data_IF_019500282912
#
_entry.id   IF_019500282912
#
_cell.length_a   1.000
_cell.length_b   1.000
_cell.length_c   1.000
_cell.angle_alpha   90.00
_cell.angle_beta   90.00
_cell.angle_gamma   90.00
#
_symmetry.space_group_name_H-M   'P 1'
#
loop_
_entity.id
_entity.type
_entity.pdbx_description
1 polymer ?
#
# COMPACT_ATOMS: atom_id res chain seq x y z
N UNK A 1 -0.62 32.62 17.60
CA UNK A 1 0.04 31.14 17.76
C UNK A 1 -0.62 30.55 16.11
N UNK A 2 -0.01 29.98 14.76
CA UNK A 2 0.32 29.59 14.12
C UNK A 2 -0.50 28.25 14.70
N UNK A 3 -1.99 27.71 13.92
CA UNK A 3 -1.55 26.10 13.65
C UNK A 3 -0.46 25.68 13.28
N UNK A 4 0.03 24.68 13.78
CA UNK A 4 0.94 23.91 13.77
C UNK A 4 0.18 23.06 12.50
N UNK A 5 0.86 22.64 11.52
CA UNK A 5 0.59 21.40 10.27
C UNK A 5 0.27 20.51 10.61
N UNK A 6 -0.76 20.17 11.27
CA UNK A 6 -0.98 18.71 11.94
C UNK A 6 -0.26 17.70 10.47
N UNK A 7 0.12 17.78 9.62
CA UNK A 7 0.35 16.76 8.66
C UNK A 7 2.31 16.82 8.93
N UNK A 8 2.56 15.45 8.76
CA UNK A 8 3.89 15.31 9.30
C UNK A 8 4.95 15.78 8.11
N UNK A 9 6.00 16.80 8.37
CA UNK A 9 7.09 17.03 7.55
C UNK A 9 7.74 15.97 6.42
N UNK A 10 7.74 14.72 6.80
CA UNK A 10 8.27 13.70 6.21
C UNK A 10 7.64 13.52 4.77
N UNK A 11 6.35 14.09 5.04
CA UNK A 11 4.77 13.46 3.93
C UNK A 11 5.26 15.16 2.85
N UNK A 12 5.54 15.91 3.42
CA UNK A 12 5.83 17.00 2.83
C UNK A 12 7.02 16.80 1.30
N UNK A 13 7.94 16.46 2.56
CA UNK A 13 9.33 15.76 1.57
C UNK A 13 8.57 15.33 0.39
N UNK A 14 8.25 13.50 0.95
CA UNK A 14 7.76 12.66 -0.33
C UNK A 14 7.05 13.59 -1.41
N UNK A 15 6.29 13.81 -0.27
CA UNK A 15 4.87 14.53 -1.93
C UNK A 15 5.62 15.55 -3.01
N UNK A 16 6.42 16.33 -2.43
CA UNK A 16 7.25 17.13 -3.37
C UNK A 16 8.29 16.75 -4.15
N UNK A 17 8.80 15.48 -3.85
CA UNK A 17 9.74 14.61 -4.91
C UNK A 17 8.37 14.33 -5.56
N UNK A 18 7.61 13.14 -5.44
CA UNK A 18 6.84 12.63 -6.30
C UNK A 18 6.43 13.42 -7.16
N UNK A 19 6.21 14.71 -6.91
CA UNK A 19 5.43 15.59 -8.06
C UNK A 19 6.67 15.80 -8.84
N UNK A 20 7.50 15.89 -8.52
CA UNK A 20 8.72 16.20 -9.74
C UNK A 20 9.33 14.86 -10.01
N UNK A 21 9.32 13.83 -9.68
CA UNK A 21 9.90 12.41 -9.92
C UNK A 21 8.92 11.51 -9.84
N UNK A 22 7.91 11.99 -11.06
CA UNK A 22 6.45 10.52 -10.68
C UNK A 22 6.54 9.73 -11.35
N UNK A 23 7.99 8.94 -11.85
CA UNK A 23 8.05 7.85 -11.98
C UNK A 23 8.79 7.09 -10.77
N UNK A 24 9.13 7.41 -10.05
CA UNK A 24 9.52 7.28 -8.43
C UNK A 24 8.65 6.50 -7.59
N UNK A 25 7.31 5.31 -8.09
CA UNK A 25 6.24 5.04 -7.63
C UNK A 25 6.53 3.78 -6.79
N UNK A 26 8.02 3.02 -6.88
CA UNK A 26 8.15 1.74 -6.96
C UNK A 26 9.03 1.56 -5.66
N UNK A 27 8.63 1.08 -4.42
CA UNK A 27 9.10 0.59 -3.40
C UNK A 27 9.54 -0.65 -2.87
N UNK A 28 10.48 -1.27 -2.03
CA UNK A 28 10.79 -2.64 -1.82
C UNK A 28 9.52 -2.66 -0.13
N UNK A 29 8.87 -3.74 -0.16
CA UNK A 29 8.10 -3.95 1.11
C UNK A 29 8.58 -5.51 1.57
N UNK A 30 9.10 -5.16 2.67
CA UNK A 30 9.67 -6.22 3.84
C UNK A 30 8.71 -6.83 4.39
N UNK A 31 8.56 -7.97 4.59
CA UNK A 31 7.83 -8.70 5.30
C UNK A 31 8.49 -9.68 6.22
N UNK A 32 8.01 -10.52 7.36
CA UNK A 32 8.32 -11.62 7.90
C UNK A 32 7.67 -12.63 7.24
N UNK A 33 7.61 -14.02 6.87
CA UNK A 33 6.98 -15.11 6.80
C UNK A 33 6.98 -15.68 8.01
N UNK A 34 6.10 -16.05 9.23
CA UNK A 34 6.01 -17.08 10.39
C UNK A 34 6.01 -18.27 10.49
N UNK A 35 5.37 -18.80 8.98
CA UNK A 35 5.08 -20.02 8.95
C UNK A 35 5.98 -20.77 8.71
N UNK A 36 6.58 -21.38 9.57
CA UNK A 36 7.43 -22.40 9.39
C UNK A 36 8.61 -22.69 10.97
N UNK A 37 9.22 -23.33 11.36
CA UNK A 37 10.50 -23.07 12.39
C UNK A 37 11.15 -22.17 12.58
N UNK A 38 11.63 -21.43 11.63
CA UNK A 38 11.92 -20.27 11.73
C UNK A 38 11.40 -18.98 11.34
N UNK A 39 11.49 -17.37 11.22
CA UNK A 39 10.99 -16.47 11.02
C UNK A 39 11.73 -16.14 9.93
N UNK A 40 11.82 -15.70 8.55
CA UNK A 40 12.01 -15.84 7.22
C UNK A 40 11.66 -13.88 6.72
N UNK A 41 13.04 -13.98 6.63
CA UNK A 41 12.54 -12.10 6.18
C UNK A 41 11.97 -12.31 4.80
N UNK A 42 11.00 -11.74 4.24
CA UNK A 42 10.80 -11.85 2.66
C UNK A 42 10.28 -10.02 2.10
N UNK A 43 10.87 -9.95 0.82
CA UNK A 43 11.01 -8.83 0.28
C UNK A 43 10.47 -9.01 -1.47
N UNK A 44 9.78 -7.37 -1.11
CA UNK A 44 9.67 -7.83 -2.73
C UNK A 44 9.34 -6.02 -3.44
N UNK A 45 8.91 -5.79 -4.65
CA UNK A 45 8.92 -4.27 -4.85
C UNK A 45 7.62 -4.46 -5.40
N UNK A 46 6.93 -3.22 -4.60
CA UNK A 46 5.33 -2.86 -4.98
C UNK A 46 5.20 -1.49 -5.56
N UNK A 47 4.23 -1.02 -6.09
CA UNK A 47 4.00 0.41 -6.58
C UNK A 47 2.80 1.11 -5.37
N UNK A 48 2.99 2.12 -5.10
CA UNK A 48 2.66 3.18 -5.08
C UNK A 48 1.73 4.23 -5.55
N UNK A 49 0.22 4.25 -5.39
CA UNK A 49 -0.81 3.46 -5.96
C UNK A 49 -1.52 5.45 -5.15
N UNK A 50 -1.77 5.65 -4.37
CA UNK A 50 -2.07 6.86 -3.57
C UNK A 50 -1.32 7.16 -2.24
N UNK A 51 -1.86 8.39 -2.01
CA UNK A 51 -1.86 8.70 -0.43
C UNK A 51 -3.04 9.52 0.27
N UNK A 52 -3.82 8.20 1.23
CA UNK A 52 -4.67 8.91 1.51
C UNK A 52 -4.47 9.45 2.96
N UNK A 53 -4.56 11.08 2.48
CA UNK A 53 -4.72 12.03 4.19
C UNK A 53 -6.16 12.05 4.83
N UNK A 54 -6.53 10.85 5.39
CA UNK A 54 -7.96 10.77 5.92
C UNK A 54 -7.49 11.53 7.24
N UNK A 55 -6.52 11.66 8.12
CA UNK A 55 -6.32 12.23 9.11
C UNK A 55 -4.50 13.06 8.93
N UNK A 56 -4.87 14.54 9.17
CA UNK A 56 -3.46 14.98 8.65
C UNK A 56 -2.69 14.83 9.56
N UNK A 57 -2.45 14.47 10.86
CA UNK A 57 -1.78 13.43 11.16
C UNK A 57 -1.47 12.00 10.57
N UNK A 58 -2.14 11.25 10.20
CA UNK A 58 -1.70 9.73 9.70
C UNK A 58 -1.54 9.84 8.24
N UNK A 59 -1.15 9.64 7.41
CA UNK A 59 -1.32 9.54 5.90
C UNK A 59 -1.67 8.20 5.83
N UNK A 60 -2.10 7.52 4.89
CA UNK A 60 -2.06 6.24 4.43
C UNK A 60 -1.16 5.94 3.20
N UNK A 61 -0.43 4.99 3.09
CA UNK A 61 0.47 4.67 1.62
C UNK A 61 -0.65 3.95 1.11
N UNK A 62 -1.12 4.08 0.00
CA UNK A 62 -1.89 2.72 -0.51
C UNK A 62 -1.21 2.37 -1.86
N UNK A 63 -1.18 1.09 -1.89
CA UNK A 63 -0.44 -0.40 -2.54
C UNK A 63 -1.99 -1.09 -2.84
N UNK A 64 -1.44 -2.32 -4.06
CA UNK A 64 -2.32 -3.09 -4.44
C UNK A 64 -1.46 -4.58 -4.67
N UNK A 65 -2.71 -6.01 -4.10
CA UNK A 65 -2.16 -7.01 -4.31
C UNK A 65 -2.93 -7.89 -4.44
N UNK A 66 -2.85 -9.13 -5.19
CA UNK A 66 -3.32 -10.18 -5.55
C UNK A 66 -3.89 -10.80 -3.99
N UNK A 67 -4.87 -11.20 -3.26
CA UNK A 67 -4.92 -11.45 -2.15
C UNK A 67 -4.55 -12.78 -1.87
N UNK A 68 -4.12 -13.73 -2.64
CA UNK A 68 -3.48 -15.01 -2.57
C UNK A 68 -2.38 -15.09 -2.70
N UNK A 69 -1.57 -13.94 -2.72
CA UNK A 69 -0.12 -13.77 -2.66
C UNK A 69 0.21 -14.19 -1.38
N UNK A 70 1.68 -15.10 -1.19
CA UNK A 70 2.30 -15.32 0.47
C UNK A 70 2.31 -13.77 1.17
N UNK A 71 2.51 -12.82 0.58
CA UNK A 71 2.62 -11.43 1.36
C UNK A 71 1.35 -11.42 2.08
N UNK A 72 0.48 -11.57 1.97
CA UNK A 72 -0.81 -11.27 2.75
C UNK A 72 -0.98 -12.61 4.01
N UNK A 73 -0.55 -13.79 3.69
CA UNK A 73 -0.28 -14.40 5.45
C UNK A 73 0.99 -13.95 6.05
N UNK A 74 2.29 -13.40 5.41
CA UNK A 74 2.91 -12.94 5.83
C UNK A 74 2.43 -12.10 6.65
N UNK A 75 2.04 -10.75 6.26
CA UNK A 75 1.33 -9.69 7.13
C UNK A 75 0.57 -10.00 8.20
N UNK A 76 -0.38 -10.84 7.90
CA UNK A 76 -1.54 -11.46 8.79
C UNK A 76 -0.63 -12.27 10.03
N UNK A 77 0.06 -12.94 9.80
CA UNK A 77 1.27 -14.13 10.54
C UNK A 77 1.82 -13.43 12.05
N UNK A 78 2.16 -11.98 11.67
CA UNK A 78 2.39 -11.31 12.97
C UNK A 78 1.56 -11.22 14.26
N UNK A 79 1.21 -11.31 15.29
CA UNK A 79 0.70 -11.64 15.94
C UNK A 79 -0.08 -10.65 17.06
N UNK A 80 0.40 -9.61 16.26
CA UNK A 80 0.40 -8.03 16.65
C UNK A 80 -0.50 -7.06 15.77
N UNK A 81 -1.68 -6.83 16.23
CA UNK A 81 -2.75 -6.11 15.07
C UNK A 81 -2.90 -4.92 15.89
N UNK A 82 -1.60 -4.02 16.56
CA UNK A 82 -1.51 -2.91 16.41
C UNK A 82 0.09 -2.73 16.95
N UNK A 83 0.74 -3.39 16.30
CA UNK A 83 2.66 -2.94 15.56
C UNK A 83 2.53 -2.92 14.27
N UNK A 84 3.77 -2.52 14.15
CA UNK A 84 4.30 -2.76 12.72
C UNK A 84 4.65 -4.49 11.96
N UNK A 85 3.71 -4.56 10.93
CA UNK A 85 3.68 -5.68 10.08
C UNK A 85 4.56 -5.57 9.07
N UNK A 86 4.86 -4.54 8.68
CA UNK A 86 6.02 -4.14 7.36
C UNK A 86 6.75 -3.12 7.51
N UNK A 87 8.09 -3.24 7.22
CA UNK A 87 8.94 -2.11 6.63
C UNK A 87 8.65 -1.21 5.12
N UNK A 88 8.95 -0.80 4.49
CA UNK A 88 9.23 -0.38 3.19
C UNK A 88 10.49 0.71 3.21
N UNK A 89 11.28 0.08 2.03
CA UNK A 89 12.24 0.59 1.82
C UNK A 89 12.41 1.58 0.34
N UNK A 90 12.10 2.69 0.66
CA UNK A 90 12.15 3.98 -1.07
C UNK A 90 12.83 4.62 -1.38
N UNK A 91 14.28 4.02 -2.32
CA UNK A 91 14.92 4.73 -2.74
C UNK A 91 14.75 5.93 -4.24
N UNK A 92 15.12 7.18 -3.98
CA UNK A 92 14.28 7.77 -5.45
C UNK A 92 16.17 8.53 -5.55
N UNK A 93 16.55 7.29 -6.75
CA UNK A 93 17.67 7.94 -6.90
C UNK A 93 18.05 9.40 -7.49
N UNK A 94 16.69 10.23 -8.39
CA UNK A 94 17.02 11.13 -8.73
C UNK A 94 17.78 12.28 -7.82
N UNK A 95 16.89 12.34 -6.61
CA UNK A 95 16.98 13.52 -5.27
C UNK A 95 18.09 12.54 -4.06
N UNK A 96 18.37 11.44 -4.85
CA UNK A 96 19.90 10.13 -4.03
C UNK A 96 19.20 10.71 -2.39
N UNK A 97 17.99 10.30 -2.27
CA UNK A 97 17.34 9.81 -1.15
C UNK A 97 16.49 8.66 -0.54
N UNK A 98 16.58 8.35 0.39
CA UNK A 98 16.23 7.01 0.94
C UNK A 98 15.06 7.45 1.89
N UNK A 99 13.69 7.19 2.02
CA UNK A 99 12.68 6.78 3.17
C UNK A 99 12.69 5.39 3.28
N UNK A 100 12.75 5.16 4.88
CA UNK A 100 12.43 3.99 5.48
C UNK A 100 11.30 4.16 6.32
N UNK A 101 10.26 3.41 5.59
CA UNK A 101 9.15 3.12 6.73
C UNK A 101 8.40 2.37 7.22
N UNK A 102 8.45 2.06 8.60
CA UNK A 102 7.99 1.09 9.45
C UNK A 102 6.73 1.20 9.36
N UNK A 103 5.53 0.39 9.44
CA UNK A 103 4.21 0.86 8.67
C UNK A 103 3.21 -0.81 9.16
N UNK A 104 2.29 -0.50 9.93
CA UNK A 104 1.16 -1.26 10.18
C UNK A 104 0.46 -1.37 9.04
N UNK A 105 0.31 -2.32 8.41
CA UNK A 105 -0.62 -3.12 6.65
C UNK A 105 -1.79 -3.40 7.11
N UNK A 106 -2.98 -3.06 6.74
CA UNK A 106 -4.71 -3.32 6.57
C UNK A 106 -4.46 -3.91 5.14
N UNK A 107 -5.40 -5.02 5.25
CA UNK A 107 -5.89 -5.37 3.57
C UNK A 107 -6.97 -5.16 3.53
N UNK A 108 -7.39 -4.54 2.80
CA UNK A 108 -8.73 -4.53 1.66
C UNK A 108 -9.06 -5.52 0.97
N UNK A 109 -9.78 -6.44 1.14
CA UNK A 109 -10.23 -7.60 0.06
C UNK A 109 -11.71 -7.11 -0.43
N UNK A 110 -11.78 -8.16 -1.65
CA UNK A 110 -13.52 -8.25 -1.78
C UNK A 110 -14.30 -8.36 -0.99
N UNK A 111 -15.34 -7.31 -0.71
CA UNK A 111 -16.51 -7.81 -0.08
C UNK A 111 -16.95 -9.11 0.49
N UNK A 112 -16.77 -10.49 -0.76
CA UNK A 112 -17.31 -11.67 -0.50
C UNK A 112 -16.06 -12.15 0.87
N UNK A 113 -14.52 -11.74 0.55
CA UNK A 113 -13.79 -12.32 0.77
C UNK A 113 -13.95 -12.69 2.57
N UNK A 114 -13.44 -13.74 3.24
CA UNK A 114 -13.70 -13.77 4.67
C UNK A 114 -12.79 -12.64 5.74
N UNK A 115 -11.56 -12.17 5.15
CA UNK A 115 -10.63 -10.95 5.59
C UNK A 115 -12.15 -9.75 5.59
N UNK A 116 -12.74 -9.39 4.93
CA UNK A 116 -13.05 -8.38 4.63
C UNK A 116 -13.92 -7.71 6.23
N UNK A 117 -14.24 -8.67 7.05
CA UNK A 117 -14.75 -8.15 8.22
C UNK A 117 -13.92 -8.30 9.08
N UNK A 118 -12.53 -8.66 8.96
CA UNK A 118 -11.34 -8.26 9.74
C UNK A 118 -10.86 -6.63 9.70
N UNK A 119 -11.29 -6.12 7.91
CA UNK A 119 -10.82 -4.67 8.06
C UNK A 119 -11.45 -3.70 8.74
N UNK A 120 -10.59 -2.63 9.30
CA UNK A 120 -11.05 -1.74 10.84
C UNK A 120 -12.04 -0.56 10.06
N UNK A 121 -12.57 -0.85 9.56
CA UNK A 121 -13.72 0.50 8.78
C UNK A 121 -13.36 1.88 9.55
N UNK A 122 -13.80 1.19 10.96
CA UNK A 122 -14.09 2.49 11.96
C UNK A 122 -12.84 3.14 12.04
N UNK A 123 -11.84 2.34 12.44
CA UNK A 123 -10.67 3.16 12.95
C UNK A 123 -10.16 3.90 11.64
N UNK A 124 -10.40 3.62 10.43
CA UNK A 124 -9.79 4.09 9.32
C UNK A 124 -10.59 5.60 9.36
N UNK A 125 -11.46 5.59 9.28
CA UNK A 125 -13.21 6.49 9.26
C UNK A 125 -13.32 7.46 10.04
N UNK A 126 -12.70 7.23 11.09
CA UNK A 126 -13.35 7.77 12.58
C UNK A 126 -11.86 8.69 12.66
N UNK A 127 -12.62 10.28 12.31
CA UNK A 127 -11.07 11.15 12.38
C UNK A 127 -11.99 11.59 13.91
N UNK A 128 -10.54 11.32 14.80
CA UNK A 128 -10.24 11.69 15.80
C UNK A 128 -10.17 13.45 16.50
N UNK A 129 -10.30 13.90 15.26
CA UNK A 129 -9.69 15.63 15.06
C UNK A 129 -10.46 16.53 14.47
N UNK A 130 -11.92 16.26 14.13
CA UNK A 130 -12.77 16.84 13.51
C UNK A 130 -12.27 17.54 11.98
N UNK A 131 -11.49 17.58 11.43
CA UNK A 131 -10.96 17.54 9.94
C UNK A 131 -10.68 16.06 9.08
N UNK A 132 -11.20 15.76 8.70
CA UNK A 132 -10.82 15.12 7.46
C UNK A 132 -10.71 15.54 6.52
N UNK A 133 -8.98 15.30 5.89
CA UNK A 133 -9.02 15.57 4.13
C UNK A 133 -10.15 15.06 3.53
N UNK A 134 -10.23 15.64 2.12
CA UNK A 134 -11.41 16.10 1.52
C UNK A 134 -11.72 14.36 0.42
N UNK A 135 -10.91 13.45 0.61
CA UNK A 135 -10.27 12.45 0.14
C UNK A 135 -11.09 10.86 1.22
N UNK A 136 -11.06 11.06 2.18
CA UNK A 136 -11.42 9.86 2.94
C UNK A 136 -12.65 9.15 3.05
N UNK A 137 -12.40 7.71 2.56
CA UNK A 137 -13.78 6.93 2.44
C UNK A 137 -14.13 6.52 4.28
N UNK A 138 -15.28 6.95 4.43
CA UNK A 138 -15.81 7.21 5.58
C UNK A 138 -17.27 6.28 5.70
N UNK A 139 -17.61 4.95 4.66
CA UNK A 139 -18.82 4.46 4.89
C UNK A 139 -17.95 2.96 4.27
N UNK A 140 -17.89 1.61 4.51
CA UNK A 140 -17.91 0.80 3.51
C UNK A 140 -17.86 0.28 2.26
N UNK A 141 -19.12 0.92 1.68
CA UNK A 141 -19.54 1.22 0.73
C UNK A 141 -18.23 1.83 0.38
N UNK A 142 -18.55 3.33 0.40
CA UNK A 142 -17.01 3.93 0.03
C UNK A 142 -15.61 3.71 -0.40
N UNK A 143 -15.22 2.91 0.95
CA UNK A 143 -13.94 2.05 1.00
C UNK A 143 -13.93 0.91 -0.12
N UNK A 144 -15.40 0.09 -0.84
CA UNK A 144 -15.53 -0.95 -1.76
C UNK A 144 -15.28 0.48 -3.41
N UNK A 145 -16.14 1.58 -2.89
CA UNK A 145 -15.70 2.21 -4.07
C UNK A 145 -14.29 3.11 -4.63
N UNK A 146 -13.61 2.45 -3.57
CA UNK A 146 -12.33 3.33 -3.74
C UNK A 146 -10.88 1.84 -4.56
N UNK A 147 -11.72 0.91 -3.82
CA UNK A 147 -10.74 -0.34 -4.11
C UNK A 147 -10.91 -0.36 -5.91
N UNK A 148 -12.78 -0.57 -5.58
CA UNK A 148 -13.08 -0.28 -7.54
C UNK A 148 -12.64 0.51 -8.62
N UNK A 149 -12.44 1.79 -8.00
CA UNK A 149 -11.77 2.77 -8.77
C UNK A 149 -10.16 2.75 -9.04
N UNK A 150 -9.65 1.81 -7.72
CA UNK A 150 -7.72 1.98 -7.85
C UNK A 150 -7.78 0.67 -8.67
N UNK A 151 -8.88 -0.30 -8.64
CA UNK A 151 -8.45 -1.49 -9.93
C UNK A 151 -8.59 -1.05 -11.59
N UNK A 152 -10.02 0.22 -11.67
CA UNK A 152 -9.94 0.68 -13.13
C UNK A 152 -9.08 1.74 -13.56
N UNK A 153 -8.09 2.40 -12.85
CA UNK A 153 -7.49 3.44 -12.85
C UNK A 153 -5.82 2.11 -13.28
N UNK A 154 -5.65 0.89 -12.70
CA UNK A 154 -4.89 0.24 -13.52
C UNK A 154 -4.72 -0.10 -14.74
N UNK A 155 -3.35 -0.17 -15.20
CA UNK A 155 -3.49 -0.71 -16.88
C UNK A 155 -4.09 -1.80 -17.47
N UNK A 156 -4.42 -1.88 -18.43
CA UNK A 156 -5.72 -3.52 -18.43
C UNK A 156 -4.48 -4.42 -18.57
N UNK A 157 -3.04 -5.04 -19.02
CA UNK A 157 -2.54 -5.78 -18.43
C UNK A 157 -2.45 -6.52 -17.14
N UNK A 158 -2.05 -4.96 -16.04
CA UNK A 158 -1.99 -5.60 -14.70
C UNK A 158 -3.13 -5.81 -14.37
N UNK A 159 -4.60 -5.14 -14.56
CA UNK A 159 -6.00 -5.41 -14.46
C UNK A 159 -6.20 -7.17 -14.37
N UNK A 160 -5.64 -7.83 -15.88
CA UNK A 160 -5.49 -9.24 -16.58
C UNK A 160 -4.73 -10.17 -15.40
N UNK A 161 -3.99 -9.62 -14.81
CA UNK A 161 -3.15 -10.07 -13.93
C UNK A 161 -3.84 -11.35 -12.15
N UNK A 162 -4.59 -10.43 -12.17
CA UNK A 162 -5.50 -10.68 -11.09
C UNK A 162 -6.62 -11.66 -11.11
N UNK A 163 -6.72 -12.24 -12.62
CA UNK A 163 -7.35 -13.03 -13.43
C UNK A 163 -6.52 -14.25 -13.58
N UNK A 164 -4.95 -14.27 -13.11
CA UNK A 164 -4.39 -15.16 -13.74
C UNK A 164 -4.43 -16.35 -12.88
N UNK A 165 -3.46 -17.86 -12.37
CA UNK A 165 -3.39 -18.61 -11.73
C UNK A 165 -2.77 -18.01 -10.28
N UNK A 166 -3.17 -18.58 -9.00
CA UNK A 166 -2.54 -17.76 -8.04
C UNK A 166 -0.88 -17.25 -8.51
N UNK A 167 -0.74 -16.05 -7.62
CA UNK A 167 1.06 -15.55 -8.02
C UNK A 167 2.10 -16.53 -7.12
N UNK A 168 2.72 -17.36 -7.71
CA UNK A 168 3.80 -17.84 -7.00
C UNK A 168 3.67 -19.56 -7.03
N UNK A 169 2.73 -19.79 -7.23
CA UNK A 169 2.61 -21.22 -7.61
C UNK A 169 3.00 -21.89 -8.82
N UNK A 170 3.26 -23.45 -8.65
CA UNK A 170 4.07 -23.81 -9.48
C UNK A 170 3.90 -23.68 -11.07
N UNK A 171 4.44 -23.40 -11.93
CA UNK A 171 4.09 -23.52 -13.52
C UNK A 171 5.15 -24.69 -14.15
N UNK A 172 4.28 -25.55 -14.77
CA UNK A 172 4.86 -26.67 -15.53
C UNK A 172 5.52 -26.58 -16.76
N UNK A 173 4.54 -25.88 -17.76
CA UNK A 173 5.53 -24.65 -18.87
C UNK A 173 5.04 -23.70 -18.54
N UNK A 174 6.27 -22.52 -19.40
CA UNK A 174 6.42 -21.27 -19.24
C UNK A 174 5.09 -21.22 -20.37
N UNK A 175 4.54 -21.87 -21.80
CA UNK A 175 3.68 -21.49 -22.71
C UNK A 175 2.47 -21.80 -22.49
N UNK A 176 1.95 -22.13 -20.72
CA UNK A 176 0.55 -22.37 -20.38
C UNK A 176 0.28 -21.14 -20.03
N UNK A 177 1.33 -19.82 -20.21
CA UNK A 177 0.57 -18.65 -19.85
C UNK A 177 0.05 -17.76 -21.32
N UNK A 178 0.08 -18.55 -22.29
CA UNK A 178 0.02 -17.68 -23.34
C UNK A 178 -1.90 -17.71 -23.42
N UNK A 179 -1.91 -18.73 -22.70
CA UNK A 179 -3.54 -19.26 -22.37
C UNK A 179 -4.21 -17.91 -21.63
N UNK A 180 -3.29 -17.40 -20.58
CA UNK A 180 -4.58 -16.84 -19.65
C UNK A 180 -4.49 -15.31 -19.88
N UNK A 181 -5.31 -14.30 -19.34
CA UNK A 181 -5.75 -13.50 -19.88
C UNK A 181 -4.81 -12.32 -19.98
N UNK A 182 -5.15 -11.75 -21.00
CA UNK A 182 -3.45 -10.69 -21.46
C UNK A 182 -3.92 -9.28 -21.25
N UNK A 183 -5.32 -8.94 -21.17
CA UNK A 183 -6.16 -7.60 -20.61
C UNK A 183 -6.94 -7.92 -20.60
N UNK A 184 -7.46 -6.78 -19.46
CA UNK A 184 -9.30 -6.80 -18.85
C UNK A 184 -9.31 -5.02 -19.29
N UNK A 185 -10.54 -5.09 -19.63
CA UNK A 185 -11.19 -4.07 -19.30
C UNK A 185 -11.31 -3.42 -18.32
N UNK A 186 -11.97 -2.18 -18.21
CA UNK A 186 -12.01 -1.59 -16.68
C UNK A 186 -13.50 -1.87 -15.78
N UNK A 187 -14.03 -2.13 -14.88
CA UNK A 187 -15.32 -3.03 -14.12
C UNK A 187 -16.64 -1.77 -15.32
N UNK A 188 -17.60 -2.22 -15.76
CA UNK A 188 -18.53 -1.17 -16.25
C UNK A 188 -18.57 -1.49 -17.68
N UNK A 189 -16.94 -1.66 -18.05
CA UNK A 189 -17.20 -1.52 -19.87
C UNK A 189 -16.27 -2.87 -20.58
N UNK A 190 -17.20 -4.19 -19.61
CA UNK A 190 -16.98 -5.57 -20.26
C UNK A 190 -17.68 -5.93 -21.68
N UNK A 191 -17.66 -6.00 -22.38
CA UNK A 191 -18.25 -5.97 -24.01
C UNK A 191 -18.94 -7.53 -24.17
N UNK A 192 -17.67 -8.59 -23.74
CA UNK A 192 -18.61 -10.20 -23.36
C UNK A 192 -18.53 -10.51 -22.63
N UNK A 193 -19.33 -11.75 -22.28
CA UNK A 193 -19.59 -12.90 -21.05
C UNK A 193 -18.50 -12.97 -20.30
N UNK A 194 -17.73 -13.31 -21.22
CA UNK A 194 -16.25 -13.69 -20.74
C UNK A 194 -15.48 -13.05 -20.19
N UNK A 195 -15.47 -11.38 -20.66
CA UNK A 195 -14.97 -10.50 -20.19
C UNK A 195 -15.18 -10.14 -18.92
N UNK A 196 -16.71 -10.49 -18.59
CA UNK A 196 -17.36 -9.68 -17.45
C UNK A 196 -17.15 -11.32 -16.10
N UNK A 197 -16.75 -12.13 -16.46
CA UNK A 197 -16.24 -13.05 -15.79
C UNK A 197 -15.34 -12.86 -15.20
N UNK A 198 -14.20 -12.57 -16.38
CA UNK A 198 -12.80 -12.30 -15.60
C UNK A 198 -12.41 -11.32 -15.14
N UNK A 199 -13.65 -9.96 -15.46
CA UNK A 199 -13.14 -8.64 -14.83
C UNK A 199 -13.74 -9.42 -12.87
N UNK A 200 -15.06 -9.90 -12.46
CA UNK A 200 -15.74 -10.23 -11.77
C UNK A 200 -14.51 -11.23 -10.78
N UNK A 201 -13.58 -12.08 -11.54
CA UNK A 201 -12.88 -12.88 -10.57
C UNK A 201 -11.50 -12.22 -10.15
N UNK A 202 -10.77 -11.19 -11.43
CA UNK A 202 -9.88 -10.69 -11.00
C UNK A 202 -10.45 -9.28 -9.90
N UNK A 203 -11.70 -8.88 -9.90
CA UNK A 203 -11.70 -8.12 -8.31
C UNK A 203 -12.18 -9.19 -7.08
N UNK A 204 -12.40 -10.30 -7.39
CA UNK A 204 -11.96 -11.38 -5.86
C UNK A 204 -10.83 -11.30 -5.80
N UNK A 205 -10.06 -11.34 -6.44
CA UNK A 205 -8.58 -11.20 -6.07
C UNK A 205 -7.69 -9.92 -5.65
N UNK A 206 -8.78 -8.79 -6.34
CA UNK A 206 -7.79 -7.74 -5.87
C UNK A 206 -8.04 -7.46 -4.57
N UNK A 207 -6.95 -6.97 -3.71
CA UNK A 207 -7.17 -5.73 -2.67
C UNK A 207 -5.89 -4.67 -2.82
N UNK A 208 -6.31 -3.85 -2.08
CA UNK A 208 -5.43 -2.42 -1.60
C UNK A 208 -5.26 -2.86 -0.05
N UNK A 209 -3.82 -2.80 -0.32
CA UNK A 209 -2.57 -2.64 0.87
C UNK A 209 -2.93 -1.10 1.37
N UNK A 210 -3.30 -1.13 2.45
CA UNK A 210 -3.36 0.65 3.26
C UNK A 210 -2.16 0.59 4.43
N UNK A 211 -0.92 1.32 4.10
CA UNK A 211 0.02 1.07 5.13
C UNK A 211 -0.05 2.33 6.11
N UNK A 212 -0.42 2.37 7.49
CA UNK A 212 -0.23 3.36 8.13
C UNK A 212 1.13 3.68 9.11
N UNK A 213 1.75 4.18 8.53
CA UNK A 213 2.93 4.67 8.84
C UNK A 213 3.09 4.95 10.03
N UNK A 214 4.02 4.75 11.14
CA UNK A 214 4.23 4.47 12.59
C UNK A 214 6.01 5.02 13.05
N UNK A 215 7.03 4.89 11.83
CA UNK A 215 7.79 5.64 11.93
C UNK A 215 8.96 5.84 10.20
N UNK A 216 9.38 6.98 9.98
CA UNK A 216 9.84 7.03 8.91
C UNK A 216 11.37 7.39 9.28
N UNK A 217 12.40 6.63 8.44
CA UNK A 217 13.39 7.33 8.64
C UNK A 217 14.39 7.66 6.96
N UNK A 218 14.42 8.85 6.99
CA UNK A 218 14.65 9.77 5.85
C UNK A 218 16.52 10.48 5.77
N UNK A 219 17.07 9.71 4.52
CA UNK A 219 18.72 10.15 4.43
C UNK A 219 18.84 10.61 3.18
N UNK A 220 19.25 11.86 3.51
CA UNK A 220 19.65 12.61 1.97
C UNK A 220 20.85 12.49 2.08
N UNK A 221 21.48 11.99 1.04
CA UNK A 221 22.99 11.88 0.30
C UNK A 221 23.22 12.83 -0.95
N UNK A 222 22.20 13.35 -1.14
CA UNK A 222 22.46 14.54 -2.06
C UNK A 222 23.15 15.94 -1.85
N UNK A 223 23.37 15.96 -0.29
CA UNK A 223 23.89 16.99 0.18
C UNK A 223 24.88 16.99 1.25
N UNK A 224 26.26 17.53 1.43
CA UNK A 224 27.63 18.01 2.67
C UNK A 224 27.24 18.67 3.55
N UNK A 225 27.23 18.11 4.54
CA UNK A 225 26.98 16.62 4.95
C UNK A 225 25.92 16.29 4.83
N UNK A 226 25.58 14.66 4.23
CA UNK A 226 24.92 14.28 4.44
C UNK A 226 23.76 14.25 5.95
N UNK A 227 22.41 14.45 5.76
CA UNK A 227 21.29 14.46 6.60
C UNK A 227 20.72 13.01 7.05
N UNK A 228 19.76 13.33 8.01
CA UNK A 228 19.01 12.00 8.57
C UNK A 228 17.87 12.37 9.56
N UNK A 229 16.97 12.23 9.13
CA UNK A 229 15.84 12.49 10.25
C UNK A 229 15.22 11.50 10.29
N UNK A 230 14.81 11.29 11.50
CA UNK A 230 13.55 10.13 11.68
C UNK A 230 12.67 10.85 12.32
N UNK A 231 11.46 10.35 12.25
CA UNK A 231 9.83 10.82 12.59
C UNK A 231 9.52 9.65 13.23
N UNK A 232 8.97 9.62 14.80
CA UNK A 232 7.80 8.46 14.90
C UNK A 232 6.62 8.85 15.71
N UNK A 233 5.90 8.19 15.28
CA UNK A 233 4.24 8.65 15.37
C UNK A 233 3.84 7.85 16.88
N UNK A 234 3.39 8.81 17.52
CA UNK A 234 3.04 8.40 19.16
C UNK A 234 1.49 7.83 19.47
N UNK A 235 0.71 8.51 18.51
CA UNK A 235 -0.87 7.66 18.45
C UNK A 235 -1.34 9.12 18.30
N UNK A 236 -0.87 10.43 18.66
CA UNK A 236 -1.44 12.20 18.16
C UNK A 236 -0.64 12.79 17.53
N UNK A 237 1.04 12.66 17.73
CA UNK A 237 1.51 13.52 16.86
C UNK A 237 3.03 12.79 16.55
N UNK A 238 3.69 13.57 15.11
CA UNK A 238 5.04 13.24 15.40
C UNK A 238 5.97 13.90 15.50
N UNK A 239 6.83 12.94 16.44
CA UNK A 239 8.45 13.65 17.28
C UNK A 239 9.51 13.08 15.82
N UNK A 240 10.04 14.68 15.87
CA UNK A 240 10.90 14.64 14.67
C UNK A 240 12.70 14.73 15.34
N UNK A 241 13.13 14.18 15.15
CA UNK A 241 14.59 13.76 15.50
C UNK A 241 15.88 13.53 14.25
N UNK A 242 16.80 14.90 14.22
CA UNK A 242 18.11 14.83 13.37
C UNK A 242 18.73 13.46 14.17
N UNK A 243 19.25 12.71 13.55
CA UNK A 243 20.33 11.55 13.76
C UNK A 243 21.49 11.69 12.96
N UNK A 244 22.38 10.97 13.24
CA UNK A 244 23.97 10.59 12.33
C UNK A 244 23.54 9.92 11.41
N UNK A 245 23.77 10.79 9.97
CA UNK A 245 23.75 9.67 8.48
C UNK A 245 24.10 8.41 8.75
#
# INVERSE_FOLDING_TARGET
>A
MSSLSLSPRWLGHLTTILSEHKKATTYALATVNTEGEFPIPRVRYLVHRNILTLHSARPILVSTTDIRSPKVNQIRSHPSTRGPTAEVAWWIAEENVQFRILARVQILPAPSHPLYSEFPFKELSQNSGGDSGPDAPATAKEWEALRIKTFNNLVPPIRASFARPTPGSPLADHTDAERWPQKLPEKGKEETEEEKKQVKEALENFSLLLLEPLDVDFVELGVVPNRRTRWSFDGHKWDEQAVVP
#
